data_IF_942720162074
#
_entry.id   IF_942720162074
#
_cell.length_a   1.000
_cell.length_b   1.000
_cell.length_c   1.000
_cell.angle_alpha   90.00
_cell.angle_beta   90.00
_cell.angle_gamma   90.00
#
_symmetry.space_group_name_H-M   'P 1'
#
loop_
_entity.id
_entity.type
_entity.pdbx_description
1 polymer ?
#
# COMPACT_ATOMS: atom_id res chain seq x y z
N UNK A 1 30.67 31.24 -60.47
CA UNK A 1 30.41 30.00 -59.59
C UNK A 1 29.40 30.33 -58.63
N UNK A 2 28.35 29.74 -58.31
CA UNK A 2 27.23 30.40 -57.56
C UNK A 2 27.60 29.26 -56.16
N UNK A 3 27.72 30.14 -55.06
CA UNK A 3 27.37 28.93 -53.90
C UNK A 3 25.87 28.92 -53.48
N UNK A 4 25.64 27.93 -53.72
CA UNK A 4 24.27 27.38 -52.69
C UNK A 4 24.39 27.41 -51.36
N UNK A 5 24.21 27.95 -50.48
CA UNK A 5 23.85 27.34 -49.05
C UNK A 5 23.09 27.18 -48.95
N UNK A 6 22.48 25.92 -48.45
CA UNK A 6 22.14 24.91 -48.20
C UNK A 6 21.97 24.91 -46.73
N UNK A 7 20.23 26.18 -46.06
CA UNK A 7 20.01 26.07 -44.55
C UNK A 7 19.56 24.41 -44.01
N UNK A 8 19.97 24.15 -42.97
CA UNK A 8 19.18 22.62 -42.76
C UNK A 8 18.41 23.05 -41.69
N UNK A 9 17.42 24.10 -41.73
CA UNK A 9 15.90 24.40 -40.36
C UNK A 9 16.04 22.40 -39.91
N UNK A 10 16.61 22.31 -38.02
CA UNK A 10 16.17 21.44 -37.43
C UNK A 10 15.53 21.95 -36.96
N UNK A 11 13.88 21.73 -37.08
CA UNK A 11 12.32 21.48 -36.21
C UNK A 11 12.43 20.48 -34.89
N UNK A 12 13.20 20.96 -33.91
CA UNK A 12 13.13 20.69 -32.73
C UNK A 12 11.38 20.17 -32.20
N UNK A 13 10.93 19.22 -33.22
CA UNK A 13 9.17 19.29 -31.94
C UNK A 13 9.48 18.70 -30.74
N UNK A 14 9.88 19.83 -29.67
CA UNK A 14 9.54 19.46 -28.43
C UNK A 14 8.24 18.47 -28.23
N UNK A 15 8.68 17.22 -28.17
CA UNK A 15 6.78 16.30 -27.74
C UNK A 15 7.35 16.73 -26.42
N UNK A 16 6.18 17.39 -26.07
CA UNK A 16 5.23 17.60 -25.07
C UNK A 16 4.68 16.14 -24.59
N UNK A 17 5.43 15.48 -23.39
CA UNK A 17 4.93 14.88 -22.79
C UNK A 17 4.10 14.96 -22.15
N UNK A 18 2.18 14.81 -22.76
CA UNK A 18 1.32 14.52 -21.77
C UNK A 18 1.08 14.49 -20.69
N UNK A 19 0.38 15.40 -19.73
CA UNK A 19 0.77 15.48 -18.30
C UNK A 19 -0.38 13.94 -18.42
N UNK A 20 0.12 12.89 -17.35
CA UNK A 20 -0.32 11.66 -16.95
C UNK A 20 -2.32 12.27 -16.61
N UNK A 21 -3.10 11.67 -17.19
CA UNK A 21 -4.38 12.08 -16.35
C UNK A 21 -4.60 12.05 -14.90
N UNK A 22 -4.92 12.56 -14.42
CA UNK A 22 -5.25 12.76 -12.46
C UNK A 22 -5.79 11.17 -12.29
N UNK A 23 -5.26 11.11 -11.05
CA UNK A 23 -6.03 9.74 -10.46
C UNK A 23 -6.53 10.14 -9.07
N UNK A 24 -7.47 9.00 -8.72
CA UNK A 24 -7.69 9.54 -7.14
C UNK A 24 -6.90 8.01 -6.68
N UNK A 25 -7.08 8.04 -5.53
CA UNK A 25 -7.01 6.75 -5.11
C UNK A 25 -8.30 7.28 -3.41
N UNK A 26 -9.07 6.00 -3.47
CA UNK A 26 -9.63 6.21 -1.76
C UNK A 26 -8.73 5.34 -0.58
N UNK A 27 -8.12 5.91 0.40
CA UNK A 27 -7.60 5.31 1.32
C UNK A 27 -8.32 5.14 2.60
N UNK A 28 -8.41 3.93 2.73
CA UNK A 28 -9.42 3.29 4.15
C UNK A 28 -8.34 2.70 5.11
N UNK A 29 -9.20 2.44 6.31
CA UNK A 29 -8.00 2.18 7.59
C UNK A 29 -9.03 1.61 8.86
N UNK A 30 -8.63 0.95 9.20
CA UNK A 30 -9.02 0.02 10.69
C UNK A 30 -10.45 0.21 10.99
N UNK A 31 -11.05 -1.02 10.04
CA UNK A 31 -12.37 -1.34 9.79
C UNK A 31 -12.71 -2.16 10.19
N UNK A 32 -12.18 -2.70 11.09
CA UNK A 32 -12.49 -4.27 11.79
C UNK A 32 -13.46 -3.63 12.82
N UNK A 33 -14.58 -4.71 13.42
CA UNK A 33 -15.37 -4.54 14.28
C UNK A 33 -15.51 -5.41 15.48
N UNK A 34 -15.47 -5.38 16.42
CA UNK A 34 -15.41 -6.24 18.15
C UNK A 34 -16.78 -7.23 17.47
N UNK A 35 -16.29 -8.57 17.31
CA UNK A 35 -17.24 -9.22 17.71
C UNK A 35 -18.15 -9.66 18.89
N UNK A 36 -17.38 -8.40 20.27
CA UNK A 36 -18.14 -8.87 21.05
C UNK A 36 -19.32 -7.42 21.02
N UNK A 37 -19.06 -6.88 20.18
CA UNK A 37 -20.01 -5.58 20.25
C UNK A 37 -21.05 -5.56 19.19
N UNK A 38 -20.91 -6.41 18.36
CA UNK A 38 -22.13 -6.61 17.35
C UNK A 38 -22.22 -8.34 17.24
N UNK A 39 -23.07 -8.98 17.23
CA UNK A 39 -23.63 -10.19 17.21
C UNK A 39 -23.68 -10.34 15.22
N UNK A 40 -23.27 -11.64 15.22
CA UNK A 40 -22.66 -11.10 13.60
C UNK A 40 -22.63 -10.47 12.15
N UNK A 41 -21.42 -9.77 13.19
CA UNK A 41 -19.97 -8.82 12.68
C UNK A 41 -19.20 -9.57 12.01
N UNK A 42 -19.04 -11.08 12.55
CA UNK A 42 -17.63 -11.72 11.84
C UNK A 42 -15.84 -10.55 12.26
N UNK A 43 -16.37 -10.04 12.99
CA UNK A 43 -15.32 -9.10 13.23
C UNK A 43 -14.89 -8.08 12.04
N UNK A 44 -15.82 -7.51 11.52
CA UNK A 44 -16.07 -6.72 10.31
C UNK A 44 -17.02 -6.12 9.87
N UNK A 45 -16.83 -4.24 10.09
CA UNK A 45 -17.91 -3.47 10.66
C UNK A 45 -18.96 -3.30 9.22
N UNK A 46 -19.71 -4.07 8.90
CA UNK A 46 -20.21 -4.44 7.59
C UNK A 46 -20.74 -2.86 7.26
N UNK A 47 -22.11 -3.03 7.88
CA UNK A 47 -22.78 -1.70 7.65
C UNK A 47 -22.04 -0.41 7.02
N UNK A 48 -20.75 -0.27 8.13
CA UNK A 48 -20.35 0.74 7.78
C UNK A 48 -19.44 0.77 6.59
N UNK A 49 -18.98 -0.55 5.94
CA UNK A 49 -17.93 -0.73 4.87
C UNK A 49 -18.85 -0.62 3.86
N UNK A 50 -20.17 -1.18 3.65
CA UNK A 50 -21.10 -0.47 2.42
C UNK A 50 -21.53 0.64 2.35
N UNK A 51 -21.57 1.52 3.34
CA UNK A 51 -22.13 2.65 3.57
C UNK A 51 -20.57 3.98 2.94
N UNK A 52 -19.37 3.52 3.36
CA UNK A 52 -18.43 4.13 2.63
C UNK A 52 -18.19 3.89 1.44
N UNK A 53 -18.36 2.04 1.11
CA UNK A 53 -18.00 1.90 -0.42
C UNK A 53 -19.32 2.67 -1.51
N UNK A 54 -20.51 2.77 -0.85
CA UNK A 54 -21.48 3.49 -1.85
C UNK A 54 -21.04 5.06 -2.20
N UNK A 55 -20.19 5.42 -0.78
CA UNK A 55 -19.47 6.90 -1.18
C UNK A 55 -18.61 7.03 -2.22
N UNK A 56 -17.85 5.88 -1.75
CA UNK A 56 -16.65 5.93 -2.69
C UNK A 56 -16.66 6.08 -3.82
N UNK A 57 -17.95 5.07 -4.44
CA UNK A 57 -18.33 4.79 -5.63
C UNK A 57 -18.59 6.20 -6.81
N UNK A 58 -18.86 7.10 -5.67
CA UNK A 58 -19.90 8.47 -6.20
C UNK A 58 -18.15 9.10 -6.14
N UNK A 59 -17.26 9.07 -6.42
CA UNK A 59 -15.74 9.54 -6.69
C UNK A 59 -15.20 9.45 -7.43
N UNK A 60 -15.46 8.18 -8.47
CA UNK A 60 -14.37 7.78 -9.63
C UNK A 60 -13.33 7.52 -8.71
N UNK A 61 -12.92 6.98 -8.51
CA UNK A 61 -11.64 6.30 -7.72
C UNK A 61 -10.87 5.42 -8.75
N UNK A 62 -9.44 5.39 -9.37
CA UNK A 62 -8.68 4.26 -9.85
C UNK A 62 -8.77 3.42 -9.17
N UNK A 63 -8.67 3.31 -7.57
CA UNK A 63 -8.31 2.01 -6.87
C UNK A 63 -8.23 2.36 -5.02
N UNK A 64 -9.23 1.59 -4.61
CA UNK A 64 -8.87 1.73 -3.43
C UNK A 64 -7.57 0.63 -2.72
N UNK A 65 -7.51 1.64 -1.47
CA UNK A 65 -5.87 1.27 -0.77
C UNK A 65 -6.72 1.16 1.10
N UNK A 66 -6.73 -0.64 1.52
CA UNK A 66 -6.80 -0.53 3.00
C UNK A 66 -5.91 -0.71 3.85
N UNK A 67 -5.64 0.02 4.32
CA UNK A 67 -4.05 0.33 5.28
C UNK A 67 -4.14 -0.43 6.59
N UNK A 68 -4.80 -1.73 6.61
CA UNK A 68 -4.66 -2.76 7.59
C UNK A 68 -5.55 -2.80 8.33
N UNK A 69 -5.77 -3.89 9.28
CA UNK A 69 -7.38 -4.00 10.27
C UNK A 69 -8.04 -3.73 9.57
N UNK A 70 -8.37 -5.00 8.83
CA UNK A 70 -9.67 -5.10 7.70
C UNK A 70 -11.05 -6.01 8.41
N UNK A 71 -10.18 -6.78 9.71
CA UNK A 71 -11.10 -7.84 10.13
C UNK A 71 -10.73 -7.84 11.68
N UNK A 72 -11.79 -8.06 12.89
CA UNK A 72 -10.84 -8.07 14.19
C UNK A 72 -10.90 -9.76 14.25
N UNK A 73 -10.54 -10.01 15.14
CA UNK A 73 -9.81 -11.84 15.44
C UNK A 73 -9.91 -11.93 16.70
N UNK A 74 -10.26 -11.56 17.75
CA UNK A 74 -10.38 -11.02 19.09
C UNK A 74 -11.37 -12.43 19.48
N UNK A 75 -11.16 -13.62 20.06
CA UNK A 75 -11.75 -14.31 20.29
C UNK A 75 -11.56 -15.40 19.52
N UNK A 76 -12.47 -16.24 20.58
CA UNK A 76 -12.42 -18.37 20.45
C UNK A 76 -12.86 -18.96 19.38
N UNK A 77 -13.48 -18.31 18.23
CA UNK A 77 -14.11 -18.71 17.11
C UNK A 77 -13.15 -18.55 15.97
N UNK A 78 -13.41 -18.98 15.20
CA UNK A 78 -13.16 -18.81 13.53
C UNK A 78 -13.40 -18.10 12.57
N UNK A 79 -12.68 -16.51 13.07
CA UNK A 79 -13.42 -15.20 12.28
C UNK A 79 -13.59 -15.61 11.07
N UNK A 80 -14.72 -15.64 10.04
CA UNK A 80 -14.74 -15.61 8.79
C UNK A 80 -14.24 -14.20 8.04
N UNK A 81 -14.05 -13.08 8.91
CA UNK A 81 -13.85 -11.73 9.06
C UNK A 81 -12.91 -11.48 7.05
N UNK A 82 -11.74 -11.78 7.27
CA UNK A 82 -11.32 -11.98 6.23
C UNK A 82 -12.10 -12.07 4.87
N UNK A 83 -12.38 -13.48 4.96
CA UNK A 83 -13.64 -13.89 4.15
C UNK A 83 -14.64 -13.12 3.66
N UNK A 84 -15.16 -12.53 4.91
CA UNK A 84 -16.69 -11.74 4.83
C UNK A 84 -15.80 -10.24 4.34
N UNK A 85 -14.99 -10.15 4.75
CA UNK A 85 -14.27 -8.29 3.60
C UNK A 85 -14.00 -8.66 2.23
N UNK A 86 -13.57 -9.80 1.44
CA UNK A 86 -13.57 -10.13 0.47
C UNK A 86 -14.85 -10.44 -0.58
N UNK A 87 -16.16 -10.63 0.30
CA UNK A 87 -17.62 -10.96 -0.28
C UNK A 87 -17.73 -9.25 -0.15
N UNK A 88 -17.53 -8.29 0.55
CA UNK A 88 -18.09 -7.17 0.70
C UNK A 88 -17.02 -5.93 -0.34
N UNK A 89 -15.54 -6.77 -0.43
CA UNK A 89 -14.97 -5.87 -2.27
C UNK A 89 -15.44 -6.38 -3.36
N UNK A 90 -16.72 -7.33 -3.59
CA UNK A 90 -17.21 -7.44 -4.70
C UNK A 90 -18.06 -6.28 -5.33
N UNK A 91 -18.01 -5.58 -4.15
CA UNK A 91 -18.90 -3.85 -4.56
C UNK A 91 -18.24 -3.16 -5.55
N UNK A 92 -16.99 -2.89 -5.30
CA UNK A 92 -15.95 -2.56 -6.28
C UNK A 92 -15.66 -3.29 -7.19
N UNK A 93 -15.10 -4.22 -7.49
CA UNK A 93 -14.93 -5.67 -8.34
C UNK A 93 -15.93 -5.38 -9.61
N UNK A 94 -16.86 -5.60 -8.93
CA UNK A 94 -18.08 -5.07 -9.77
C UNK A 94 -18.26 -3.45 -10.63
N UNK A 95 -17.49 -2.70 -10.15
CA UNK A 95 -17.25 -1.80 -10.67
C UNK A 95 -16.08 -1.46 -11.42
N UNK A 96 -15.46 -2.21 -11.64
CA UNK A 96 -14.03 -2.59 -11.86
C UNK A 96 -12.74 -2.04 -11.40
N UNK A 97 -12.96 -1.36 -9.72
CA UNK A 97 -12.28 -0.72 -9.07
C UNK A 97 -11.32 -1.75 -8.37
N UNK A 98 -10.03 -1.66 -8.67
CA UNK A 98 -9.26 -2.48 -7.76
C UNK A 98 -9.11 -2.43 -6.46
N UNK A 99 -8.99 -3.42 -5.61
CA UNK A 99 -8.76 -3.28 -4.15
C UNK A 99 -7.37 -3.52 -3.61
N UNK A 100 -6.34 -3.06 -2.92
CA UNK A 100 -5.07 -3.30 -2.70
C UNK A 100 -4.94 -2.93 -1.00
N UNK A 101 -4.65 -4.02 -0.47
CA UNK A 101 -4.31 -3.99 1.03
C UNK A 101 -2.94 -4.33 1.89
N UNK A 102 -2.98 -3.69 3.45
CA UNK A 102 -1.71 -4.14 3.85
C UNK A 102 -2.12 -4.98 5.03
N UNK A 103 -1.73 -5.74 5.57
CA UNK A 103 -2.43 -6.05 6.77
C UNK A 103 -2.22 -5.58 7.74
N UNK A 104 -3.07 -5.48 9.12
CA UNK A 104 -2.70 -4.45 10.69
C UNK A 104 -2.77 -5.80 11.27
N UNK A 105 -2.68 -5.23 12.73
CA UNK A 105 -2.16 -6.44 13.95
C UNK A 105 -3.00 -7.03 13.80
N UNK A 106 -4.45 -7.10 13.58
CA UNK A 106 -5.91 -7.72 14.06
C UNK A 106 -5.66 -8.87 12.70
N UNK A 107 -4.75 -8.73 12.11
CA UNK A 107 -4.22 -9.89 10.62
C UNK A 107 -2.60 -10.46 10.70
N UNK A 108 -2.69 -10.60 12.06
CA UNK A 108 -1.27 -10.47 12.20
C UNK A 108 -0.44 -12.02 12.29
N UNK A 109 -2.06 -12.83 13.34
CA UNK A 109 -1.59 -14.09 13.60
C UNK A 109 -1.03 -15.11 12.31
N UNK A 110 -0.12 -16.04 12.76
CA UNK A 110 0.45 -17.25 11.76
C UNK A 110 -0.39 -17.52 10.40
N UNK A 111 -1.58 -17.78 11.01
CA UNK A 111 -2.60 -18.72 10.45
C UNK A 111 -2.94 -17.54 9.17
N UNK A 112 -3.53 -16.33 9.74
CA UNK A 112 -4.01 -15.22 9.05
C UNK A 112 -3.20 -14.79 7.80
N UNK A 113 -1.66 -15.00 7.92
CA UNK A 113 -1.02 -14.81 7.10
C UNK A 113 -0.96 -15.17 5.88
N UNK A 114 -1.63 -16.40 5.91
CA UNK A 114 -1.47 -17.60 4.43
C UNK A 114 -3.24 -17.04 4.03
N UNK A 115 -4.13 -16.72 4.87
CA UNK A 115 -5.44 -16.47 4.24
C UNK A 115 -5.57 -15.00 3.72
N UNK A 116 -4.78 -14.03 4.43
CA UNK A 116 -4.66 -12.49 4.09
C UNK A 116 -4.23 -12.72 2.74
N UNK A 117 -2.94 -13.62 2.23
CA UNK A 117 -2.14 -13.90 1.02
C UNK A 117 -3.22 -14.41 -0.18
N UNK A 118 -3.88 -15.70 0.00
CA UNK A 118 -4.78 -16.05 -0.33
C UNK A 118 -6.18 -15.08 -1.07
N UNK A 119 -6.18 -14.16 0.01
CA UNK A 119 -7.37 -13.37 -0.36
C UNK A 119 -6.97 -11.85 -1.09
N UNK A 120 -6.00 -11.70 -0.67
CA UNK A 120 -5.94 -9.92 -0.91
C UNK A 120 -4.63 -9.25 -1.48
N UNK A 121 -3.44 -10.69 -1.47
CA UNK A 121 -2.80 -10.46 -2.57
C UNK A 121 -2.69 -10.21 -3.83
N UNK A 122 -2.63 -9.20 -4.92
CA UNK A 122 -2.74 -9.25 -5.93
C UNK A 122 -1.78 -10.28 -7.05
N UNK A 123 -2.21 -11.20 -7.52
CA UNK A 123 -1.76 -12.01 -8.83
C UNK A 123 -1.21 -11.02 -9.72
N UNK A 124 -0.05 -12.08 -10.36
CA UNK A 124 0.57 -11.34 -11.45
C UNK A 124 -0.39 -10.61 -12.29
N UNK A 125 -1.35 -11.21 -12.92
CA UNK A 125 -2.21 -10.65 -14.00
C UNK A 125 -3.02 -9.64 -13.64
N UNK A 126 -2.73 -8.87 -12.19
CA UNK A 126 -2.81 -7.47 -11.73
C UNK A 126 -1.59 -6.54 -11.66
N UNK A 127 -0.43 -6.48 -12.09
CA UNK A 127 0.72 -6.02 -12.75
C UNK A 127 1.19 -5.71 -11.35
N UNK A 128 1.40 -6.45 -10.40
CA UNK A 128 2.23 -6.41 -8.96
C UNK A 128 3.10 -7.15 -9.25
N UNK A 129 4.18 -6.07 -9.39
CA UNK A 129 5.84 -7.12 -9.21
C UNK A 129 6.20 -7.53 -7.49
N UNK A 130 5.58 -8.33 -6.52
CA UNK A 130 6.25 -8.86 -5.42
C UNK A 130 7.69 -9.00 -5.12
N UNK A 131 7.74 -8.84 -4.35
CA UNK A 131 8.96 -9.63 -3.45
C UNK A 131 8.61 -11.09 -3.60
N UNK A 132 9.38 -11.41 -4.26
CA UNK A 132 9.17 -13.28 -4.21
C UNK A 132 9.69 -14.00 -3.28
N UNK A 133 8.84 -13.49 -1.91
CA UNK A 133 9.39 -13.86 -0.87
C UNK A 133 8.35 -14.00 -0.09
N UNK A 134 8.68 -15.18 1.15
CA UNK A 134 7.82 -15.03 2.47
C UNK A 134 6.58 -14.17 2.78
N UNK A 135 6.73 -12.90 2.65
CA UNK A 135 6.33 -11.96 3.18
C UNK A 135 5.16 -11.16 2.26
N UNK A 136 4.73 -10.51 2.53
CA UNK A 136 2.94 -9.96 2.08
C UNK A 136 3.62 -8.71 1.65
N UNK A 137 5.16 -8.59 1.32
CA UNK A 137 4.84 -6.70 0.85
C UNK A 137 5.13 -6.50 -0.94
N UNK A 138 4.37 -6.13 -1.94
CA UNK A 138 4.16 -5.91 -3.18
C UNK A 138 4.39 -4.94 -3.17
N UNK A 139 4.39 -4.34 -4.91
CA UNK A 139 4.28 -2.73 -5.46
C UNK A 139 3.48 -3.09 -6.74
N UNK A 140 2.81 -2.28 -7.15
CA UNK A 140 2.42 -1.79 -8.59
C UNK A 140 2.65 -0.56 -9.06
N UNK A 141 2.75 -0.62 -10.30
CA UNK A 141 2.67 0.92 -10.94
C UNK A 141 1.09 1.22 -11.45
N UNK A 142 0.78 2.56 -11.30
CA UNK A 142 -0.43 3.22 -11.45
C UNK A 142 -0.03 4.39 -12.40
N UNK A 143 -0.08 4.59 -13.59
CA UNK A 143 -0.31 5.82 -14.36
C UNK A 143 1.76 6.59 -13.68
N UNK A 144 1.86 7.74 -13.56
CA UNK A 144 2.59 8.00 -12.88
C UNK A 144 3.49 7.55 -11.23
N UNK A 145 2.80 6.92 -10.78
CA UNK A 145 2.82 6.84 -9.40
C UNK A 145 3.43 4.91 -9.24
N UNK A 146 4.90 4.99 -8.68
CA UNK A 146 4.83 3.65 -7.98
C UNK A 146 4.47 4.01 -6.27
N UNK A 147 3.49 2.68 -6.53
CA UNK A 147 2.66 2.11 -4.95
C UNK A 147 3.49 0.85 -4.11
N UNK A 148 3.51 1.20 -3.04
CA UNK A 148 4.84 0.16 -2.50
C UNK A 148 3.74 -0.72 -1.28
N UNK A 149 3.65 -1.83 -0.53
CA UNK A 149 2.98 -2.07 0.71
C UNK A 149 3.87 -2.56 1.06
N UNK A 150 3.65 -2.32 2.58
CA UNK A 150 4.73 -3.10 3.21
C UNK A 150 4.30 -3.68 4.61
N UNK A 151 4.47 -4.91 4.67
CA UNK A 151 3.43 -5.89 5.84
C UNK A 151 4.05 -5.06 7.05
N UNK A 152 3.63 -5.89 8.15
CA UNK A 152 3.79 -4.79 9.68
C UNK A 152 4.66 -5.49 10.49
N UNK A 153 5.22 -7.12 9.94
CA UNK A 153 5.70 -8.14 10.92
C UNK A 153 7.52 -7.88 10.60
N UNK A 154 8.18 -7.24 9.91
CA UNK A 154 9.32 -6.87 9.57
C UNK A 154 10.05 -6.46 10.75
N UNK A 155 11.42 -7.74 10.67
CA UNK A 155 12.10 -7.05 11.38
C UNK A 155 13.25 -6.37 10.99
N UNK A 156 13.98 -5.34 11.59
CA UNK A 156 14.88 -4.51 11.61
C UNK A 156 15.72 -4.73 10.31
N UNK A 157 16.25 -6.10 9.72
CA UNK A 157 17.03 -6.31 8.36
C UNK A 157 16.02 -6.34 7.49
N UNK A 158 14.99 -7.53 7.80
CA UNK A 158 13.55 -7.16 6.29
C UNK A 158 13.43 -5.47 6.21
N UNK A 159 13.06 -4.87 6.73
CA UNK A 159 12.90 -3.31 6.70
C UNK A 159 13.82 -2.74 5.81
N UNK A 160 15.35 -3.47 6.11
CA UNK A 160 16.04 -2.78 5.59
C UNK A 160 16.41 -3.41 3.79
N UNK A 161 15.98 -4.41 3.94
CA UNK A 161 15.67 -5.11 3.09
C UNK A 161 14.41 -4.78 2.15
N UNK A 162 13.45 -4.46 2.69
CA UNK A 162 12.53 -3.78 1.62
C UNK A 162 12.62 -2.29 1.00
N UNK A 163 13.26 -1.50 1.76
CA UNK A 163 14.19 -0.59 1.41
C UNK A 163 14.83 -0.31 0.36
N UNK A 164 15.83 -1.25 0.28
CA UNK A 164 16.81 -1.27 -0.50
C UNK A 164 15.85 -1.97 -1.84
N UNK A 165 14.83 -2.87 -1.96
CA UNK A 165 14.22 -3.18 -2.77
C UNK A 165 13.34 -2.34 -3.34
N UNK A 166 12.84 -1.27 -2.62
CA UNK A 166 11.89 -0.14 -3.21
C UNK A 166 13.27 0.71 -4.06
N UNK A 167 13.80 1.32 -3.33
CA UNK A 167 15.58 2.02 -4.10
C UNK A 167 15.60 0.98 -5.47
N UNK A 168 16.33 -0.21 -5.43
CA UNK A 168 16.30 -0.48 -6.52
C UNK A 168 15.19 -1.14 -7.79
N UNK A 169 13.99 -1.24 -7.18
CA UNK A 169 12.29 -1.20 -8.39
C UNK A 169 12.88 0.20 -8.64
N UNK A 170 12.95 1.61 -8.50
CA UNK A 170 13.16 2.67 -8.52
C UNK A 170 14.02 2.95 -9.77
N UNK A 171 15.29 2.46 -9.47
CA UNK A 171 16.45 2.84 -10.19
C UNK A 171 16.32 2.02 -11.70
N UNK A 172 15.77 0.94 -11.50
CA UNK A 172 15.94 0.35 -12.77
C UNK A 172 14.97 0.73 -13.98
N UNK A 173 13.75 1.24 -13.67
CA UNK A 173 12.94 1.87 -14.50
C UNK A 173 13.01 2.39 -15.39
N UNK A 174 12.84 2.16 -17.14
CA UNK A 174 13.25 2.99 -18.06
C UNK A 174 12.44 4.55 -17.71
N UNK A 175 11.73 4.35 -17.04
CA UNK A 175 10.82 6.39 -16.83
C UNK A 175 10.82 6.12 -15.22
N UNK A 176 11.17 6.85 -14.49
CA UNK A 176 10.21 6.93 -13.33
C UNK A 176 9.42 7.81 -12.63
N UNK A 177 8.91 6.71 -12.39
CA UNK A 177 7.58 7.50 -11.60
C UNK A 177 7.94 8.45 -11.09
N UNK A 178 7.17 10.14 -11.26
CA UNK A 178 6.96 11.42 -10.36
C UNK A 178 6.81 10.68 -9.29
N UNK A 179 5.43 9.48 -8.60
CA UNK A 179 5.15 9.48 -7.66
C UNK A 179 5.84 8.30 -7.31
N UNK A 180 6.27 7.92 -5.62
CA UNK A 180 6.39 6.62 -4.86
C UNK A 180 5.75 7.15 -3.30
N UNK A 181 5.02 6.02 -3.15
CA UNK A 181 4.06 6.52 -2.21
C UNK A 181 4.36 4.37 -1.59
N UNK A 182 4.37 4.41 -0.05
CA UNK A 182 4.34 3.25 0.76
C UNK A 182 3.28 3.54 1.28
N UNK A 183 2.44 2.00 1.23
CA UNK A 183 1.45 2.09 2.41
C UNK A 183 1.69 0.76 3.40
N UNK A 184 1.48 0.89 4.89
CA UNK A 184 1.83 0.28 5.80
C UNK A 184 0.53 0.49 6.67
N UNK A 185 1.14 -0.55 7.85
CA UNK A 185 -0.11 -0.39 8.64
C UNK A 185 0.40 0.88 10.19
N UNK A 186 1.23 0.21 10.51
CA UNK A 186 1.64 1.08 11.55
C UNK A 186 2.89 2.50 11.20
N UNK A 187 2.75 3.51 11.94
CA UNK A 187 3.27 4.63 11.89
C UNK A 187 4.99 4.25 11.98
N UNK A 188 5.15 4.90 11.49
CA UNK A 188 6.91 4.77 11.07
C UNK A 188 7.93 5.21 12.45
N UNK A 189 7.24 6.11 13.10
CA UNK A 189 8.12 6.95 14.25
C UNK A 189 6.68 8.10 14.67
N UNK A 190 6.34 8.04 16.09
CA UNK A 190 5.61 9.24 16.45
C UNK A 190 6.07 9.30 17.95
N UNK A 191 6.03 11.01 18.27
CA UNK A 191 6.54 10.83 19.97
C UNK A 191 5.69 10.86 20.90
N UNK A 192 4.48 10.34 20.67
CA UNK A 192 3.80 10.10 22.15
C UNK A 192 3.34 8.40 22.19
N UNK A 193 3.61 7.47 21.20
CA UNK A 193 3.42 6.18 21.51
C UNK A 193 4.69 5.40 21.01
N UNK A 194 5.95 4.94 21.75
CA UNK A 194 6.92 4.31 20.99
C UNK A 194 6.52 3.11 20.88
N UNK A 195 6.04 2.35 21.59
CA UNK A 195 5.70 0.73 21.41
C UNK A 195 5.08 0.30 20.50
N UNK A 196 3.84 1.36 19.77
CA UNK A 196 2.84 1.20 18.88
C UNK A 196 3.34 1.42 17.41
N UNK A 197 4.56 2.61 17.41
CA UNK A 197 5.11 2.52 16.10
C UNK A 197 5.66 1.36 15.60
N UNK A 198 6.54 1.32 14.07
CA UNK A 198 6.95 0.27 13.89
C UNK A 198 8.81 0.40 14.49
N UNK A 199 9.29 1.67 14.42
CA UNK A 199 10.83 1.35 14.86
C UNK A 199 10.59 1.13 16.61
N UNK A 200 9.64 2.27 17.25
CA UNK A 200 9.79 1.80 18.26
C UNK A 200 9.46 0.46 19.45
N UNK A 201 9.17 -0.98 18.17
CA UNK A 201 9.29 -1.97 18.93
C UNK A 201 10.37 -2.43 19.18
N UNK A 202 11.55 -2.02 18.88
CA UNK A 202 13.04 -2.33 18.58
C UNK A 202 13.74 -1.77 19.39
N UNK A 203 13.37 -0.42 19.90
CA UNK A 203 14.43 0.67 20.53
C UNK A 203 15.71 1.16 19.96
N UNK A 204 16.52 1.67 20.66
CA UNK A 204 18.09 2.16 19.72
C UNK A 204 18.78 0.58 19.51
N UNK A 205 18.16 -0.25 19.84
CA UNK A 205 18.85 -1.69 19.18
C UNK A 205 19.43 -1.81 17.89
N UNK A 206 18.08 -1.09 17.33
CA UNK A 206 17.87 -1.19 15.80
C UNK A 206 18.21 0.28 14.89
N UNK A 207 19.18 1.24 15.47
CA UNK A 207 19.42 2.17 15.23
C UNK A 207 20.27 2.69 13.94
N UNK A 208 20.83 1.52 13.72
CA UNK A 208 21.50 1.68 12.26
C UNK A 208 20.11 0.99 11.08
N UNK A 209 19.77 0.12 11.32
CA UNK A 209 19.39 -0.23 10.46
C UNK A 209 18.07 0.78 9.99
N UNK A 210 17.75 1.50 11.28
CA UNK A 210 16.84 2.18 10.79
C UNK A 210 17.78 3.62 9.99
N UNK A 211 18.69 4.01 10.30
CA UNK A 211 19.29 5.31 9.35
C UNK A 211 19.39 4.28 7.51
N UNK A 212 19.51 3.32 7.81
CA UNK A 212 19.83 2.63 6.42
C UNK A 212 18.45 2.67 5.81
N UNK A 213 17.18 2.61 6.59
CA UNK A 213 16.39 2.36 5.63
C UNK A 213 15.29 3.49 5.78
N UNK A 214 15.60 4.49 6.12
CA UNK A 214 15.60 6.00 5.83
C UNK A 214 15.70 6.97 4.98
N UNK A 215 17.43 6.10 4.98
CA UNK A 215 18.29 6.69 3.71
C UNK A 215 17.79 6.47 2.29
N UNK A 216 17.11 5.02 1.83
CA UNK A 216 17.04 4.36 1.33
C UNK A 216 15.84 4.39 0.79
N UNK A 217 14.52 4.53 1.20
CA UNK A 217 13.55 5.94 0.55
C UNK A 217 13.94 6.91 0.27
N UNK A 218 14.30 7.65 0.75
CA UNK A 218 14.81 9.37 0.38
C UNK A 218 15.43 8.80 -0.90
N UNK A 219 16.45 8.17 -1.10
CA UNK A 219 17.35 7.91 -2.26
C UNK A 219 16.28 7.34 -3.77
N UNK A 220 15.49 6.58 -3.34
CA UNK A 220 14.31 6.09 -3.71
C UNK A 220 13.25 7.10 -4.41
N UNK A 221 13.47 8.13 -3.64
CA UNK A 221 12.13 9.71 -4.12
C UNK A 221 10.66 9.19 -3.03
N UNK A 222 10.56 8.41 -1.95
CA UNK A 222 9.19 8.14 -1.52
C UNK A 222 9.33 9.38 -0.77
N UNK A 223 7.87 10.10 -0.90
CA UNK A 223 7.74 11.42 -0.58
C UNK A 223 6.37 10.91 0.45
N UNK A 224 5.40 10.36 0.59
CA UNK A 224 4.64 9.99 1.44
C UNK A 224 4.64 8.38 2.01
N UNK A 225 4.26 8.09 3.33
CA UNK A 225 4.52 7.00 3.67
C UNK A 225 2.78 7.12 4.71
N UNK A 226 1.82 6.10 4.31
CA UNK A 226 0.41 6.23 4.65
C UNK A 226 0.29 5.27 5.16
N UNK A 227 -0.79 5.34 6.17
CA UNK A 227 -0.43 4.51 8.10
C UNK A 227 -1.82 4.35 8.47
N UNK A 228 -2.38 3.49 8.86
CA UNK A 228 -3.27 3.23 9.99
C UNK A 228 -3.04 2.94 11.35
N UNK A 229 -3.74 2.48 12.21
CA UNK A 229 -3.31 2.08 13.39
C UNK A 229 -3.67 2.91 14.27
N UNK A 230 -3.29 4.35 14.72
CA UNK A 230 -3.55 5.28 15.59
C UNK A 230 -5.15 5.88 15.19
N UNK A 231 -5.98 4.76 16.06
CA UNK A 231 -7.28 5.35 16.60
C UNK A 231 -7.08 6.54 17.63
N UNK A 232 -7.09 8.01 16.66
CA UNK A 232 -7.19 9.23 17.64
C UNK A 232 -8.25 9.47 17.75
N UNK A 233 -8.79 9.06 18.68
CA UNK A 233 -10.25 9.78 19.05
C UNK A 233 -10.25 10.94 19.70
#
# INVERSE_FOLDING_TARGET
MKYLALFLIFLFQAVHAEEPAPWRIAIIGDTHDSPKRMEGSEGVAVNFIKTLYGEILKHQVDMVVQVGDMADIEGSAPVNGLAKRKELNKMLEEKGIPFYAVRGNHESLPFRAEQFRELFLPTRKQGAKGLATRKLNYGIRHKNASLYFMDIDLTPDQLVDFSAWVKRNRSKANTVPRHCLIFTHRTLQTPMQFRECLWGRYNDSAAEQQNIFYRNLRDAGVRFVITGHLNAH
#
